data_IF_817880455564
#
_entry.id   IF_817880455564
#
_cell.length_a   1.000
_cell.length_b   1.000
_cell.length_c   1.000
_cell.angle_alpha   90.00
_cell.angle_beta   90.00
_cell.angle_gamma   90.00
#
_symmetry.space_group_name_H-M   'P 1'
#
loop_
_entity.id
_entity.type
_entity.pdbx_description
1 polymer ?
#
# COMPACT_ATOMS: atom_id res chain seq x y z
N UNK A 1 -17.38 10.18 26.68
CA UNK A 1 -16.18 9.99 26.68
C UNK A 1 -16.21 8.50 26.80
N UNK A 2 -16.58 8.21 25.04
CA UNK A 2 -16.60 6.98 24.61
C UNK A 2 -16.02 6.75 22.84
N UNK A 3 -14.98 7.37 22.39
CA UNK A 3 -15.00 7.13 21.55
C UNK A 3 -13.57 6.48 20.65
N UNK A 4 -12.93 5.84 22.05
CA UNK A 4 -11.24 5.37 21.88
C UNK A 4 -11.27 4.20 21.13
N UNK A 5 -12.31 3.48 21.27
CA UNK A 5 -12.21 1.61 21.06
C UNK A 5 -12.48 1.63 19.40
N UNK A 6 -13.07 2.80 18.55
CA UNK A 6 -13.07 2.39 17.11
C UNK A 6 -12.04 2.84 17.05
N UNK A 7 -10.95 4.06 17.08
CA UNK A 7 -10.33 5.27 16.73
C UNK A 7 -9.03 4.10 16.82
N UNK A 8 -8.41 3.04 17.86
CA UNK A 8 -7.65 2.34 18.17
C UNK A 8 -7.92 0.81 17.23
N UNK A 9 -8.72 0.93 16.49
CA UNK A 9 -8.91 -0.36 15.19
C UNK A 9 -8.90 0.39 14.08
N UNK A 10 -9.33 1.65 14.02
CA UNK A 10 -8.86 1.97 12.49
C UNK A 10 -7.72 2.31 12.29
N UNK A 11 -7.24 3.01 13.49
CA UNK A 11 -5.20 2.91 13.71
C UNK A 11 -4.76 2.02 13.03
N UNK A 12 -4.60 0.70 13.61
CA UNK A 12 -4.12 -0.31 13.43
C UNK A 12 -4.69 -0.91 11.64
N UNK A 13 -5.90 -0.84 11.20
CA UNK A 13 -6.35 -1.28 10.09
C UNK A 13 -5.63 -0.70 8.73
N UNK A 14 -5.36 0.63 9.35
CA UNK A 14 -4.66 1.80 8.37
C UNK A 14 -3.17 2.02 8.43
N UNK A 15 -2.08 1.40 9.75
CA UNK A 15 -1.43 0.52 9.61
C UNK A 15 -0.46 -0.07 8.98
N UNK A 16 -1.45 -1.34 8.75
CA UNK A 16 -1.17 -2.44 8.43
C UNK A 16 -1.42 -2.21 6.67
N UNK A 17 -2.22 -1.74 6.74
CA UNK A 17 -2.54 -1.44 4.97
C UNK A 17 -1.37 -0.38 4.30
N UNK A 18 -0.60 0.63 4.84
CA UNK A 18 0.25 1.21 4.89
C UNK A 18 1.52 0.38 4.79
N UNK A 19 1.75 -0.54 5.59
CA UNK A 19 2.81 -1.40 5.70
C UNK A 19 2.64 -2.38 4.48
N UNK A 20 1.78 -2.54 4.20
CA UNK A 20 1.18 -3.35 3.07
C UNK A 20 1.79 -2.87 1.76
N UNK A 21 0.99 -1.56 1.53
CA UNK A 21 1.69 -0.83 0.52
C UNK A 21 2.82 -0.67 -0.04
N UNK A 22 3.72 -0.13 1.73
CA UNK A 22 5.16 -0.05 1.23
C UNK A 22 6.15 -0.97 0.50
N UNK A 23 5.53 -1.99 1.48
CA UNK A 23 5.96 -3.45 0.72
C UNK A 23 6.09 -3.57 -0.62
N UNK A 24 4.69 -3.56 -1.18
CA UNK A 24 4.24 -3.37 -2.44
C UNK A 24 5.26 -2.67 -3.81
N UNK A 25 5.43 -1.60 -3.05
CA UNK A 25 6.50 -0.23 -3.42
C UNK A 25 7.67 -0.77 -3.76
N UNK A 26 8.55 -1.44 -2.42
CA UNK A 26 9.86 -1.67 -2.51
C UNK A 26 10.06 -2.81 -3.22
N UNK A 27 8.85 -4.13 -3.40
CA UNK A 27 9.07 -5.19 -4.03
C UNK A 27 9.02 -4.63 -5.70
N UNK A 28 8.40 -4.19 -6.08
CA UNK A 28 8.12 -3.64 -7.01
C UNK A 28 9.30 -2.92 -8.50
N UNK A 29 9.32 -1.52 -7.36
CA UNK A 29 11.34 -1.52 -7.10
C UNK A 29 11.87 -2.03 -7.78
N UNK A 30 12.26 -2.86 -7.10
CA UNK A 30 13.23 -3.56 -6.74
C UNK A 30 13.20 -4.92 -8.42
N UNK A 31 12.16 -5.19 -8.39
CA UNK A 31 12.03 -6.09 -9.35
C UNK A 31 12.21 -5.21 -10.69
N UNK A 32 11.33 -3.73 -11.42
CA UNK A 32 11.65 -2.46 -12.09
C UNK A 32 13.64 -2.64 -12.31
N UNK A 33 14.07 -2.64 -11.35
CA UNK A 33 15.99 -2.06 -11.35
C UNK A 33 16.69 -3.60 -11.83
N UNK A 34 15.52 -4.61 -11.66
CA UNK A 34 16.35 -6.21 -12.56
C UNK A 34 16.45 -6.27 -13.80
N UNK A 35 14.81 -5.75 -14.23
CA UNK A 35 14.32 -5.96 -15.70
C UNK A 35 15.21 -5.09 -16.64
N UNK A 36 15.28 -5.67 -17.83
CA UNK A 36 15.99 -4.92 -18.75
C UNK A 36 15.18 -3.47 -19.31
N UNK A 37 13.63 -3.77 -19.01
CA UNK A 37 12.81 -3.20 -19.23
C UNK A 37 11.64 -2.78 -18.05
N UNK A 38 12.53 -2.68 -16.82
CA UNK A 38 11.61 -3.21 -15.51
C UNK A 38 10.32 -1.74 -15.89
N UNK A 39 11.44 -0.49 -15.71
CA UNK A 39 10.96 0.60 -15.15
C UNK A 39 9.27 0.93 -16.78
N UNK A 40 9.92 0.55 -17.68
CA UNK A 40 9.02 0.74 -18.65
C UNK A 40 7.74 0.12 -18.04
N UNK A 41 7.51 -1.28 -18.10
CA UNK A 41 6.68 -2.54 -17.35
C UNK A 41 5.83 -2.11 -16.35
N UNK A 42 6.65 -1.60 -15.25
CA UNK A 42 6.23 -1.95 -14.04
C UNK A 42 6.34 -0.20 -13.27
N UNK A 43 6.77 1.01 -14.81
CA UNK A 43 6.81 2.12 -14.13
C UNK A 43 5.13 2.89 -13.59
N UNK A 44 4.46 2.25 -13.93
CA UNK A 44 2.50 2.57 -13.41
C UNK A 44 2.17 2.06 -12.42
N UNK A 45 2.59 0.47 -12.11
CA UNK A 45 2.85 -0.18 -10.95
C UNK A 45 3.05 0.70 -9.75
N UNK A 46 4.51 0.84 -10.02
CA UNK A 46 5.42 1.77 -8.98
C UNK A 46 4.66 3.23 -8.44
N UNK A 47 4.36 3.74 -9.60
CA UNK A 47 3.65 5.38 -9.30
C UNK A 47 2.29 5.00 -8.41
N UNK A 48 1.41 4.13 -9.08
CA UNK A 48 0.15 3.78 -7.77
C UNK A 48 0.26 3.74 -6.66
N UNK A 49 1.46 2.65 -6.56
CA UNK A 49 1.63 2.45 -4.66
C UNK A 49 2.25 3.38 -4.40
N UNK A 50 3.10 4.72 -5.16
CA UNK A 50 3.47 5.78 -4.12
C UNK A 50 2.35 6.69 -4.00
N UNK A 51 1.71 6.68 -5.16
CA UNK A 51 0.22 7.60 -4.55
C UNK A 51 -1.00 7.00 -4.08
N UNK A 52 -1.04 5.46 -3.26
CA UNK A 52 -1.50 5.13 -2.80
C UNK A 52 -0.98 5.44 -0.98
N UNK A 53 -0.09 5.49 -0.95
CA UNK A 53 0.89 5.64 -0.11
C UNK A 53 0.69 7.23 0.76
N UNK A 54 0.75 8.00 -0.41
CA UNK A 54 1.56 9.28 -0.26
C UNK A 54 -0.43 9.87 -0.09
N UNK A 55 -1.59 9.12 -0.27
CA UNK A 55 -2.87 9.55 -0.30
C UNK A 55 -2.97 9.12 1.55
N UNK A 56 -2.79 7.92 1.88
CA UNK A 56 -2.99 7.39 2.95
C UNK A 56 -2.50 7.85 3.68
N UNK A 57 -1.26 8.86 4.07
CA UNK A 57 -0.42 9.03 5.17
C UNK A 57 -1.51 10.75 4.96
N UNK A 58 -2.32 10.85 4.49
CA UNK A 58 -3.20 12.12 4.74
C UNK A 58 -4.03 11.92 5.84
N UNK A 59 -4.10 10.47 5.70
CA UNK A 59 -5.73 10.14 7.14
C UNK A 59 -4.92 10.76 8.08
N UNK A 60 -5.92 11.37 9.12
CA UNK A 60 -4.73 11.90 10.64
C UNK A 60 -5.24 10.30 11.63
N UNK A 61 -6.24 9.66 10.92
CA UNK A 61 -6.45 8.03 12.00
C UNK A 61 -5.28 7.42 11.65
N UNK A 62 -4.15 7.95 10.75
CA UNK A 62 -3.03 7.14 10.32
C UNK A 62 -1.93 6.99 11.44
N UNK A 63 -1.33 6.33 12.37
CA UNK A 63 0.17 6.67 13.35
C UNK A 63 0.97 6.78 12.60
N UNK A 64 1.64 8.03 12.70
CA UNK A 64 3.33 8.61 12.82
C UNK A 64 4.15 7.59 12.71
N UNK A 65 4.40 6.99 11.09
CA UNK A 65 5.29 5.78 10.90
C UNK A 65 6.33 5.95 11.00
N UNK A 66 7.04 5.26 12.43
CA UNK A 66 8.28 5.48 13.29
C UNK A 66 9.45 4.18 12.03
N UNK A 67 9.36 3.86 10.54
CA UNK A 67 10.02 3.11 10.22
C UNK A 67 11.47 3.88 9.92
N UNK A 68 12.19 3.09 10.75
CA UNK A 68 13.59 3.36 10.13
C UNK A 68 14.08 2.64 9.30
N UNK A 69 14.76 3.56 8.59
CA UNK A 69 15.56 3.38 7.01
C UNK A 69 16.53 2.57 7.75
N UNK A 70 16.25 1.06 7.13
CA UNK A 70 17.14 -0.15 6.80
C UNK A 70 16.99 -0.43 5.49
N UNK A 71 17.54 0.36 4.84
CA UNK A 71 17.25 -0.31 3.41
C UNK A 71 18.46 -0.86 2.77
N UNK A 72 18.68 -1.98 3.13
CA UNK A 72 19.39 -3.50 3.22
C UNK A 72 19.02 -4.03 1.51
N UNK A 73 20.11 -4.15 0.78
CA UNK A 73 19.26 -4.08 -1.24
C UNK A 73 19.44 -5.80 -1.06
N UNK A 74 18.08 -6.44 -1.51
CA UNK A 74 17.59 -8.10 -1.15
C UNK A 74 18.38 -8.92 -1.53
N UNK A 75 19.02 -9.70 -1.28
CA UNK A 75 20.13 -10.10 -1.92
C UNK A 75 18.82 -11.69 -2.55
N UNK A 76 17.43 -11.31 -2.82
CA UNK A 76 16.69 -12.44 -3.22
C UNK A 76 17.13 -12.78 -4.14
N UNK A 77 17.01 -13.80 -5.08
CA UNK A 77 16.86 -13.94 -6.80
C UNK A 77 15.51 -13.55 -7.12
N UNK A 78 16.46 -13.55 -8.66
CA UNK A 78 15.06 -12.51 -9.26
C UNK A 78 13.71 -13.24 -9.88
N UNK A 79 13.92 -14.54 -9.11
CA UNK A 79 12.54 -14.95 -9.90
C UNK A 79 11.63 -15.35 -8.09
N UNK A 80 12.50 -15.53 -7.64
CA UNK A 80 11.25 -15.02 -6.12
C UNK A 80 10.80 -13.73 -6.28
N UNK A 81 11.54 -13.29 -6.27
CA UNK A 81 10.49 -11.50 -6.30
C UNK A 81 9.54 -11.42 -7.62
N UNK A 82 9.83 -12.13 -8.85
CA UNK A 82 8.57 -12.21 -9.89
C UNK A 82 7.33 -13.00 -9.47
N UNK A 83 7.98 -13.89 -8.40
CA UNK A 83 6.66 -14.58 -7.48
C UNK A 83 6.03 -13.57 -6.66
N UNK A 84 6.93 -13.05 -5.51
CA UNK A 84 6.59 -11.70 -4.90
C UNK A 84 5.57 -10.60 -5.74
N UNK A 85 6.15 -10.75 -6.63
CA UNK A 85 4.62 -9.52 -7.48
C UNK A 85 3.44 -10.14 -7.92
N UNK A 86 3.63 -11.76 -8.30
CA UNK A 86 2.00 -12.25 -8.24
C UNK A 86 1.62 -12.28 -6.83
N UNK A 87 1.80 -12.63 -5.93
CA UNK A 87 1.64 -12.45 -4.50
C UNK A 87 0.90 -11.21 -4.05
N UNK A 88 1.51 -10.05 -5.11
CA UNK A 88 1.19 -8.46 -4.86
C UNK A 88 0.12 -8.25 -4.83
N UNK A 89 -0.50 -8.89 -6.27
CA UNK A 89 -1.69 -8.60 -6.81
C UNK A 89 -3.04 -9.34 -6.20
N UNK A 90 -2.94 -10.55 -5.53
CA UNK A 90 -3.51 -10.65 -4.31
C UNK A 90 -3.23 -10.17 -3.03
N UNK A 91 -2.42 -9.43 -2.66
CA UNK A 91 -2.45 -8.43 -1.59
C UNK A 91 -2.97 -7.32 -2.03
N UNK A 92 -2.91 -7.01 -2.93
CA UNK A 92 -3.47 -5.34 -3.02
C UNK A 92 -5.13 -5.35 -3.66
N UNK A 93 -5.59 -6.91 -3.73
CA UNK A 93 -7.03 -6.77 -3.73
C UNK A 93 -7.47 -7.20 -2.12
N UNK A 94 -6.94 -7.52 -1.29
CA UNK A 94 -6.85 -7.44 -0.11
C UNK A 94 -7.35 -5.99 0.30
N UNK A 95 -5.87 -5.24 0.24
CA UNK A 95 -5.86 -4.05 0.82
C UNK A 95 -6.93 -2.90 0.42
N UNK A 96 -7.52 -3.31 -1.27
CA UNK A 96 -8.33 -2.56 -1.48
C UNK A 96 -9.92 -2.84 -0.99
N UNK A 97 -10.28 -3.91 -0.95
CA UNK A 97 -11.72 -4.20 0.00
C UNK A 97 -11.38 -3.49 1.72
N UNK A 98 -10.26 -3.89 2.12
CA UNK A 98 -10.18 -3.29 3.44
C UNK A 98 -10.52 -1.75 3.72
N UNK A 99 -9.51 -1.44 2.71
CA UNK A 99 -9.62 0.08 2.88
C UNK A 99 -11.26 0.90 2.62
N UNK A 100 -11.83 -0.15 1.68
CA UNK A 100 -13.58 0.33 1.52
C UNK A 100 -13.92 0.25 2.85
N UNK A 101 -13.71 -1.07 3.09
CA UNK A 101 -14.34 -0.80 4.74
C UNK A 101 -13.86 -0.04 5.55
N UNK A 102 -12.69 -0.21 6.01
CA UNK A 102 -12.27 1.67 6.47
C UNK A 102 -12.75 2.74 6.57
N UNK A 103 -13.31 2.82 5.16
CA UNK A 103 -13.72 4.15 5.04
C UNK A 103 -15.38 4.35 5.40
N UNK A 104 -16.07 2.87 5.37
CA UNK A 104 -17.32 3.14 5.99
C UNK A 104 -17.04 3.22 7.60
N UNK A 105 -16.88 2.44 8.17
CA UNK A 105 -16.22 3.07 9.45
C UNK A 105 -15.60 4.25 10.05
N UNK A 106 -15.28 4.69 9.37
CA UNK A 106 -14.35 6.31 9.48
C UNK A 106 -15.40 7.21 9.58
N UNK A 107 -14.95 7.95 11.36
CA UNK A 107 -16.30 9.09 11.62
C UNK A 107 -15.15 10.39 11.12
N UNK A 108 -14.16 10.58 10.23
CA UNK A 108 -13.41 11.58 10.04
C UNK A 108 -13.38 12.02 8.33
N UNK A 109 -14.48 12.77 7.92
CA UNK A 109 -14.27 12.52 6.48
C UNK A 109 -12.94 12.58 5.40
N UNK A 110 -11.86 13.29 6.11
CA UNK A 110 -10.47 13.36 6.15
C UNK A 110 -10.03 11.64 5.75
N UNK A 111 -10.35 11.02 6.54
CA UNK A 111 -9.93 9.14 6.86
C UNK A 111 -11.02 8.55 5.70
N UNK A 112 -12.31 9.17 5.66
CA UNK A 112 -12.95 8.49 4.36
C UNK A 112 -12.06 8.86 3.00
N UNK A 113 -11.72 9.87 2.78
CA UNK A 113 -11.67 10.58 1.32
C UNK A 113 -10.12 9.79 1.19
N UNK A 114 -9.29 9.54 2.12
CA UNK A 114 -8.10 9.09 2.28
C UNK A 114 -8.09 7.30 1.99
N UNK A 115 -8.83 7.39 2.71
CA UNK A 115 -9.16 5.08 2.59
C UNK A 115 -9.64 4.85 0.63
N UNK A 116 -10.80 5.77 0.75
CA UNK A 116 -11.11 5.42 -0.64
C UNK A 116 -10.31 6.05 -1.86
N UNK A 117 -9.31 7.09 -2.04
CA UNK A 117 -8.62 7.63 -2.54
C UNK A 117 -7.44 6.21 -2.79
N UNK A 118 -7.06 6.37 -1.88
CA UNK A 118 -6.12 4.95 -1.45
C UNK A 118 -6.24 3.76 -1.94
N UNK A 119 -7.56 2.88 -1.98
CA UNK A 119 -8.33 2.21 -2.67
C UNK A 119 -8.34 1.90 -4.00
N UNK A 120 -9.11 3.39 -4.72
CA UNK A 120 -8.51 3.66 -6.16
C UNK A 120 -7.14 3.51 -6.56
N UNK A 121 -6.58 3.77 -6.17
CA UNK A 121 -4.79 3.91 -6.48
C UNK A 121 -4.18 2.22 -6.17
N UNK A 122 -4.95 1.69 -5.06
CA UNK A 122 -4.71 0.24 -5.09
C UNK A 122 -5.32 -0.51 -5.81
N UNK A 123 -6.33 -0.46 -6.32
CA UNK A 123 -7.45 -0.96 -7.58
C UNK A 123 -6.05 -0.55 -8.28
N UNK A 124 -6.27 0.32 -9.55
CA UNK A 124 -5.09 0.86 -10.21
C UNK A 124 -4.01 -0.22 -10.32
N UNK A 125 -3.19 -0.13 -9.42
CA UNK A 125 -1.76 -1.14 -9.03
C UNK A 125 -2.03 -2.27 -9.58
N UNK A 126 -3.05 -2.80 -8.94
CA UNK A 126 -3.85 -4.23 -9.25
C UNK A 126 -3.22 -4.60 -10.51
N UNK A 127 -4.21 -3.88 -11.04
CA UNK A 127 -4.60 -3.56 -12.53
C UNK A 127 -3.30 -3.55 -13.61
N UNK A 128 -2.11 -2.80 -13.03
CA UNK A 128 -1.22 -2.56 -13.43
C UNK A 128 0.17 -3.92 -13.33
N UNK A 129 0.14 -4.68 -12.30
CA UNK A 129 0.32 -6.05 -11.91
C UNK A 129 0.16 -6.73 -12.91
N UNK A 130 -1.39 -7.13 -13.43
CA UNK A 130 -1.74 -7.83 -14.21
C UNK A 130 -1.81 -7.87 -15.87
#
# INVERSE_FOLDING_TARGET
MSDNTHSTSLAAILRNVHEDLAHAKTVITAVADRLPDGYIQLGLAEGEAADALAVLAMAPSLPPSTSTDDTTPPTTPTSLLIRSLAALADTTDRVTRVLIIAAETADDPVDTMACLTAALHAGRLRDALR
#
